data_IF_352076827180
#
_entry.id   IF_352076827180
#
_cell.length_a   1.000
_cell.length_b   1.000
_cell.length_c   1.000
_cell.angle_alpha   90.00
_cell.angle_beta   90.00
_cell.angle_gamma   90.00
#
_symmetry.space_group_name_H-M   'P 1'
#
loop_
_entity.id
_entity.type
_entity.pdbx_description
1 polymer ?
#
# COMPACT_ATOMS: atom_id res chain seq x y z
N UNK A 1 -23.12 -14.45 -6.03
CA UNK A 1 -22.95 -15.69 -6.00
C UNK A 1 -22.83 -16.25 -4.59
N UNK A 2 -23.50 -15.94 -3.29
CA UNK A 2 -23.41 -16.54 -2.19
C UNK A 2 -24.86 -16.48 -1.36
N UNK A 3 -25.24 -15.28 -1.86
CA UNK A 3 -26.51 -14.74 -0.94
C UNK A 3 -27.71 -15.85 -1.60
N UNK A 4 -27.60 -16.12 -3.28
CA UNK A 4 -29.02 -16.82 -3.45
C UNK A 4 -28.56 -18.49 -3.36
N UNK A 5 -27.68 -19.14 -2.65
CA UNK A 5 -26.99 -20.37 -2.71
C UNK A 5 -27.18 -20.65 -0.89
N UNK A 6 -28.17 -19.81 -0.21
CA UNK A 6 -28.16 -19.88 1.52
C UNK A 6 -26.97 -20.13 2.26
N UNK A 7 -25.34 -20.00 1.40
CA UNK A 7 -24.60 -19.89 1.93
C UNK A 7 -24.14 -18.73 3.01
N UNK A 8 -24.51 -17.62 3.10
CA UNK A 8 -24.41 -16.91 3.57
C UNK A 8 -25.27 -16.91 5.38
N UNK A 9 -25.83 -17.69 5.14
CA UNK A 9 -27.11 -17.63 6.26
C UNK A 9 -25.75 -18.86 7.66
N UNK A 10 -24.70 -19.37 6.64
CA UNK A 10 -23.92 -20.62 7.73
C UNK A 10 -22.91 -19.29 7.86
N UNK A 11 -22.50 -19.69 9.76
CA UNK A 11 -21.97 -18.35 10.78
C UNK A 11 -19.91 -18.67 10.28
N UNK A 12 -19.84 -19.59 9.79
CA UNK A 12 -18.66 -19.65 8.95
C UNK A 12 -18.16 -18.62 7.77
N UNK A 13 -18.97 -18.26 6.89
CA UNK A 13 -18.96 -17.50 5.95
C UNK A 13 -19.39 -15.80 6.13
N UNK A 14 -20.30 -15.54 7.29
CA UNK A 14 -20.05 -14.30 8.24
C UNK A 14 -19.06 -14.30 8.89
N UNK A 15 -18.04 -15.01 8.91
CA UNK A 15 -17.27 -14.75 10.17
C UNK A 15 -15.84 -14.33 9.00
N UNK A 16 -16.09 -15.23 8.13
CA UNK A 16 -15.30 -14.78 6.50
C UNK A 16 -15.17 -12.98 6.56
N UNK A 17 -16.67 -13.06 5.99
CA UNK A 17 -16.68 -11.35 5.12
C UNK A 17 -16.16 -10.64 6.70
N UNK A 18 -16.48 -10.86 7.34
CA UNK A 18 -16.75 -9.75 8.70
C UNK A 18 -14.55 -9.94 8.92
N UNK A 19 -14.12 -10.75 8.77
CA UNK A 19 -12.58 -11.03 9.19
C UNK A 19 -11.67 -10.35 7.95
N UNK A 20 -12.32 -10.66 6.85
CA UNK A 20 -11.84 -9.82 5.77
C UNK A 20 -12.48 -8.03 5.55
N UNK A 21 -13.18 -7.29 6.12
CA UNK A 21 -13.79 -6.40 6.57
C UNK A 21 -13.37 -5.47 7.31
N UNK A 22 -12.17 -6.29 8.08
CA UNK A 22 -12.00 -5.69 9.30
C UNK A 22 -10.59 -4.75 9.15
N UNK A 23 -10.39 -4.04 10.00
CA UNK A 23 -9.19 -2.84 9.66
C UNK A 23 -7.61 -3.43 10.28
N UNK A 24 -7.36 -3.24 9.21
CA UNK A 24 -5.61 -3.94 9.50
C UNK A 24 -4.21 -3.56 9.59
N UNK A 25 -4.98 -1.88 9.58
CA UNK A 25 -3.67 -1.15 9.37
C UNK A 25 -2.72 -1.49 10.65
N UNK A 26 -1.64 -1.26 9.96
CA UNK A 26 0.05 -1.51 11.06
C UNK A 26 -0.04 -0.26 11.70
N UNK A 27 -0.57 0.77 11.83
CA UNK A 27 -0.56 1.84 12.58
C UNK A 27 -0.98 3.06 12.02
N UNK A 28 -1.20 3.97 13.01
CA UNK A 28 -2.27 4.94 12.63
C UNK A 28 -1.79 6.52 13.77
N UNK A 29 -1.54 7.53 12.34
CA UNK A 29 -0.49 8.73 12.71
C UNK A 29 -2.09 9.71 11.97
N UNK A 30 -1.36 11.00 12.41
CA UNK A 30 -2.26 12.37 12.94
C UNK A 30 -1.57 12.84 10.96
N UNK A 31 -2.57 13.82 10.39
CA UNK A 31 -2.07 14.17 8.85
C UNK A 31 -1.14 15.44 9.14
N UNK A 32 -1.20 16.06 10.33
CA UNK A 32 -0.57 17.08 10.88
C UNK A 32 1.23 16.59 11.10
N UNK A 33 1.69 15.26 11.72
CA UNK A 33 2.79 14.53 12.09
C UNK A 33 3.35 14.42 10.74
N UNK A 34 2.75 14.15 9.63
CA UNK A 34 3.28 13.54 8.29
C UNK A 34 3.61 14.77 7.34
N UNK A 35 2.71 15.94 7.57
CA UNK A 35 2.99 17.14 7.13
C UNK A 35 1.52 17.03 5.17
N UNK A 36 0.89 16.01 5.86
CA UNK A 36 -0.24 15.22 4.48
C UNK A 36 -1.39 16.12 4.71
N UNK A 37 -2.28 16.49 3.70
CA UNK A 37 -3.37 16.77 3.44
C UNK A 37 -3.98 15.99 2.47
N UNK A 38 -5.21 15.12 2.32
CA UNK A 38 -5.91 14.22 1.38
C UNK A 38 -6.65 15.35 0.43
N UNK A 39 -6.37 14.69 -0.66
CA UNK A 39 -7.45 15.33 -2.17
C UNK A 39 -6.56 16.62 -2.62
N UNK A 40 -5.35 17.14 -1.73
CA UNK A 40 -4.94 18.28 -2.19
C UNK A 40 -3.56 18.53 -3.18
N UNK A 41 -3.54 17.47 -3.96
CA UNK A 41 -2.62 16.98 -4.82
C UNK A 41 -1.22 16.47 -4.09
N UNK A 42 -0.55 15.72 -5.48
CA UNK A 42 0.96 15.49 -4.85
C UNK A 42 1.70 15.88 -3.91
N UNK A 43 1.84 17.13 -4.43
CA UNK A 43 2.94 17.11 -2.99
C UNK A 43 2.62 17.77 -1.27
N UNK A 44 1.16 17.90 -1.54
CA UNK A 44 0.88 17.70 0.00
C UNK A 44 0.29 15.97 0.15
N UNK A 45 0.07 15.39 -0.61
CA UNK A 45 0.07 14.54 -0.59
C UNK A 45 0.47 12.93 -0.08
N UNK A 46 1.40 12.96 -1.35
CA UNK A 46 2.16 11.45 -1.74
C UNK A 46 3.42 12.55 -1.33
N UNK A 47 4.35 13.64 -1.31
CA UNK A 47 5.93 13.63 -1.36
C UNK A 47 6.13 13.88 0.15
N UNK A 48 5.01 14.22 1.45
CA UNK A 48 5.07 14.30 2.49
C UNK A 48 4.85 12.50 3.14
N UNK A 49 4.26 11.98 2.51
CA UNK A 49 4.03 10.77 2.52
C UNK A 49 5.58 9.57 2.92
N UNK A 50 6.03 10.04 1.51
CA UNK A 50 7.35 9.40 1.12
C UNK A 50 8.30 9.85 1.77
N UNK A 51 8.39 11.09 2.69
CA UNK A 51 9.11 11.94 3.54
C UNK A 51 9.09 11.34 5.00
N UNK A 52 7.74 11.32 5.11
CA UNK A 52 7.39 10.11 6.73
C UNK A 52 8.10 9.22 6.91
N UNK A 53 7.73 8.04 5.45
CA UNK A 53 8.57 6.70 5.55
C UNK A 53 9.96 7.17 5.79
N UNK A 54 10.68 7.64 5.01
CA UNK A 54 12.18 7.59 4.97
C UNK A 54 12.36 7.88 6.77
N UNK A 55 11.34 8.87 7.06
CA UNK A 55 12.24 8.93 8.64
C UNK A 55 12.59 7.77 10.05
N UNK A 56 11.73 6.38 9.52
CA UNK A 56 12.04 5.09 10.00
C UNK A 56 12.91 4.10 8.93
N UNK A 57 13.71 4.57 8.18
CA UNK A 57 14.94 4.20 7.36
C UNK A 57 15.86 4.33 6.99
N UNK A 58 17.46 3.96 7.17
CA UNK A 58 18.38 4.40 7.26
C UNK A 58 18.90 5.40 6.20
N UNK A 59 19.73 6.49 6.90
CA UNK A 59 19.25 7.44 5.93
C UNK A 59 19.98 7.37 4.81
N UNK A 60 20.84 6.44 3.88
CA UNK A 60 21.27 6.03 2.88
C UNK A 60 20.25 5.42 1.94
N UNK A 61 19.04 5.13 2.68
CA UNK A 61 17.87 4.51 1.87
C UNK A 61 16.97 5.11 0.70
N UNK A 62 17.42 6.63 0.44
CA UNK A 62 16.30 6.79 -0.82
C UNK A 62 16.67 6.89 -1.53
N UNK A 63 15.94 6.43 -2.63
CA UNK A 63 16.43 6.45 -3.92
C UNK A 63 16.26 7.54 -4.86
N UNK A 64 16.89 7.59 -6.14
CA UNK A 64 16.81 9.22 -6.65
C UNK A 64 15.13 9.55 -6.80
N UNK A 65 15.06 10.73 -7.13
CA UNK A 65 13.62 11.02 -7.33
C UNK A 65 13.38 10.33 -8.95
N UNK A 66 12.05 10.19 -8.84
CA UNK A 66 11.80 9.10 -9.88
C UNK A 66 11.92 8.01 -10.66
N UNK A 67 13.11 7.14 -9.69
CA UNK A 67 13.32 5.73 -9.41
C UNK A 67 12.36 5.02 -9.65
N UNK A 68 12.59 3.90 -10.42
CA UNK A 68 10.96 3.28 -11.55
C UNK A 68 10.84 2.10 -9.61
N UNK A 69 9.78 2.35 -9.34
CA UNK A 69 9.32 1.31 -8.73
C UNK A 69 8.80 1.93 -7.02
N UNK A 70 10.46 1.47 -6.55
CA UNK A 70 11.08 1.74 -5.54
C UNK A 70 11.30 3.29 -5.07
N UNK A 71 11.20 4.33 -3.63
CA UNK A 71 11.46 5.03 -3.65
C UNK A 71 12.94 4.75 -2.52
N UNK A 72 12.47 3.84 -2.23
CA UNK A 72 13.93 3.65 -1.05
C UNK A 72 14.30 2.08 -1.46
N UNK A 73 15.78 1.72 -0.75
CA UNK A 73 16.46 0.49 -0.92
C UNK A 73 17.60 0.43 0.48
N UNK A 74 17.12 -0.45 1.29
CA UNK A 74 18.31 -0.79 2.28
C UNK A 74 18.93 -1.46 1.87
N UNK A 75 19.89 -1.80 2.10
CA UNK A 75 21.19 -2.19 1.76
C UNK A 75 21.42 -3.37 2.63
N UNK A 76 21.07 -3.27 3.81
CA UNK A 76 21.72 -4.02 5.32
C UNK A 76 20.73 -5.44 5.09
N UNK A 77 19.63 -4.69 4.93
CA UNK A 77 18.38 -5.94 5.35
C UNK A 77 18.13 -6.36 3.79
N UNK A 78 18.83 -5.73 2.39
CA UNK A 78 18.24 -5.89 1.52
C UNK A 78 16.65 -5.49 1.13
N UNK A 79 16.33 -4.89 1.75
CA UNK A 79 14.68 -3.87 1.42
C UNK A 79 14.32 -3.32 0.78
N UNK A 80 13.66 -3.42 -0.79
CA UNK A 80 13.09 -2.37 -1.61
C UNK A 80 11.79 -2.13 -0.94
N UNK A 81 11.31 -0.67 -0.52
CA UNK A 81 10.20 0.23 -0.34
C UNK A 81 9.69 0.78 -1.24
N UNK A 82 8.74 0.96 -1.81
CA UNK A 82 7.73 1.80 -2.51
C UNK A 82 6.56 2.14 -1.51
N UNK A 83 6.64 3.76 -1.34
CA UNK A 83 5.97 4.40 -0.77
C UNK A 83 4.55 5.11 -1.47
N UNK A 84 3.36 4.83 -1.37
CA UNK A 84 2.17 4.91 -1.70
C UNK A 84 1.31 5.68 -0.93
N UNK A 85 0.36 6.41 -1.40
CA UNK A 85 -1.07 7.24 -0.68
C UNK A 85 -2.20 7.04 -1.73
N UNK A 86 -3.02 6.74 -0.92
CA UNK A 86 -4.45 6.36 -1.69
C UNK A 86 -5.21 7.49 -0.89
N UNK A 87 -5.77 8.07 -1.72
CA UNK A 87 -7.31 8.93 -1.16
C UNK A 87 -8.48 7.99 -1.41
N UNK A 88 -8.96 7.07 -0.40
CA UNK A 88 -10.04 6.13 -0.55
C UNK A 88 -11.48 6.73 -0.33
N UNK A 89 -11.67 8.19 -0.18
CA UNK A 89 -13.12 9.11 0.01
C UNK A 89 -13.01 10.24 -1.49
N UNK A 90 -12.53 9.65 -2.14
CA UNK A 90 -12.77 10.01 -3.77
C UNK A 90 -13.61 9.84 -4.39
N UNK A 91 -15.02 10.49 -5.15
CA UNK A 91 -16.11 9.76 -5.13
C UNK A 91 -15.52 8.34 -6.76
N UNK A 92 -14.79 8.84 -7.20
CA UNK A 92 -14.51 7.27 -8.01
C UNK A 92 -14.16 6.17 -7.61
N UNK A 93 -13.18 6.23 -6.50
CA UNK A 93 -12.82 5.10 -4.65
C UNK A 93 -13.86 4.58 -4.32
N UNK A 94 -15.34 5.72 -3.42
CA UNK A 94 -16.57 5.36 -3.11
C UNK A 94 -17.39 4.20 -3.97
N UNK A 95 -17.74 5.17 -5.37
CA UNK A 95 -18.55 4.25 -6.08
C UNK A 95 -18.45 3.06 -6.98
N UNK A 96 -16.69 3.41 -7.19
CA UNK A 96 -16.62 2.18 -8.15
C UNK A 96 -16.11 0.87 -7.14
N UNK A 97 -16.55 -0.25 -7.32
CA UNK A 97 -16.21 -1.50 -6.82
C UNK A 97 -15.09 -1.91 -7.06
N UNK A 98 -13.51 -2.63 -6.80
CA UNK A 98 -12.75 -3.13 -6.87
C UNK A 98 -11.60 -2.13 -7.33
N UNK A 99 -11.90 -0.31 -7.23
CA UNK A 99 -10.96 0.16 -7.82
C UNK A 99 -9.89 0.37 -6.25
N UNK A 100 -10.17 0.05 -5.67
CA UNK A 100 -8.92 0.57 -4.29
C UNK A 100 -8.06 -0.99 -4.23
N UNK A 101 -8.85 -2.15 -4.36
CA UNK A 101 -8.44 -3.34 -5.16
C UNK A 101 -7.04 -3.16 -5.77
N UNK A 102 -7.56 -2.84 -7.01
CA UNK A 102 -6.85 -2.82 -8.30
C UNK A 102 -5.87 -1.82 -8.23
N UNK A 103 -6.05 -0.76 -7.84
CA UNK A 103 -4.87 0.35 -7.72
C UNK A 103 -3.64 -0.19 -6.90
N UNK A 104 -4.22 -1.15 -5.77
CA UNK A 104 -2.96 -2.02 -5.04
C UNK A 104 -2.65 -3.26 -5.62
N UNK A 105 -3.27 -4.05 -6.18
CA UNK A 105 -2.75 -5.27 -6.86
C UNK A 105 -1.89 -4.24 -8.16
N UNK A 106 -2.22 -3.18 -8.81
CA UNK A 106 -1.15 -2.50 -9.50
C UNK A 106 0.24 -2.05 -9.31
N UNK A 107 0.12 -1.75 -8.25
CA UNK A 107 1.49 -1.25 -7.73
C UNK A 107 2.60 -2.74 -7.20
N UNK A 108 1.64 -3.48 -6.57
CA UNK A 108 2.10 -5.12 -5.86
C UNK A 108 2.84 -5.48 -7.49
N UNK A 109 2.12 -5.50 -8.56
CA UNK A 109 2.50 -6.08 -9.81
C UNK A 109 3.99 -5.13 -9.87
N UNK A 110 4.12 -4.40 -9.97
CA UNK A 110 5.27 -3.78 -10.36
C UNK A 110 6.08 -3.30 -9.24
N UNK A 111 5.76 -3.71 -7.89
CA UNK A 111 7.21 -4.25 -7.39
C UNK A 111 7.51 -5.68 -7.38
N UNK A 112 6.94 -7.01 -7.29
CA UNK A 112 6.97 -7.95 -7.25
C UNK A 112 7.70 -8.57 -9.09
N UNK A 113 7.59 -7.84 -10.16
CA UNK A 113 7.84 -7.61 -11.39
C UNK A 113 9.48 -6.49 -11.60
N UNK A 114 9.79 -6.07 -10.59
CA UNK A 114 10.91 -5.32 -11.33
C UNK A 114 12.11 -5.82 -10.89
N UNK A 115 12.92 -6.02 -12.04
CA UNK A 115 13.82 -6.52 -12.45
C UNK A 115 15.03 -5.80 -12.51
N UNK A 116 15.05 -4.29 -12.88
CA UNK A 116 16.46 -3.76 -13.11
C UNK A 116 15.54 -2.40 -13.17
N UNK A 117 16.70 -0.99 -12.69
CA UNK A 117 16.12 0.12 -12.78
C UNK A 117 17.54 0.68 -12.60
N UNK A 118 17.92 1.87 -13.29
CA UNK A 118 19.01 2.58 -13.39
C UNK A 118 19.07 4.55 -13.63
N UNK A 119 19.59 4.85 -12.21
CA UNK A 119 19.21 6.55 -12.86
C UNK A 119 20.13 6.99 -11.91
N UNK A 120 20.38 8.73 -12.39
CA UNK A 120 21.38 9.47 -12.08
C UNK A 120 22.97 8.33 -11.24
N UNK A 121 22.65 7.51 -12.16
CA UNK A 121 24.19 6.51 -11.57
C UNK A 121 24.23 5.36 -10.20
N UNK A 122 22.97 5.27 -9.91
CA UNK A 122 22.54 4.50 -8.89
C UNK A 122 21.45 3.34 -9.78
N UNK A 123 22.53 1.99 -9.59
CA UNK A 123 21.70 1.19 -10.23
C UNK A 123 21.10 -0.02 -8.95
N UNK A 124 19.67 -0.85 -9.34
CA UNK A 124 19.16 -1.50 -8.53
C UNK A 124 18.30 -2.58 -9.53
N UNK A 125 18.84 -4.07 -8.94
CA UNK A 125 18.46 -5.00 -9.59
C UNK A 125 17.95 -6.02 -8.81
N UNK A 126 17.22 -6.80 -9.09
CA UNK A 126 16.22 -8.31 -8.15
C UNK A 126 17.37 -8.89 -7.38
N UNK A 127 18.68 -9.25 -7.85
CA UNK A 127 19.39 -10.12 -7.58
C UNK A 127 19.91 -8.99 -5.86
N UNK A 128 20.22 -8.20 -6.28
CA UNK A 128 20.15 -6.96 -4.81
C UNK A 128 18.93 -7.29 -3.70
N UNK A 129 18.10 -7.82 -4.24
CA UNK A 129 16.28 -7.46 -3.14
C UNK A 129 15.89 -8.75 -2.64
N UNK A 130 16.25 -8.96 -1.46
CA UNK A 130 15.55 -10.20 -0.73
C UNK A 130 14.35 -9.80 0.02
N UNK A 131 13.49 -8.53 0.06
CA UNK A 131 12.31 -8.09 0.55
C UNK A 131 11.98 -6.60 -0.23
N UNK A 132 10.96 -7.35 -0.85
CA UNK A 132 9.92 -6.23 -1.41
C UNK A 132 8.69 -5.61 -0.57
N UNK A 133 8.65 -4.40 0.01
CA UNK A 133 7.77 -3.65 0.53
C UNK A 133 6.90 -2.65 -0.26
N UNK A 134 5.80 -2.37 0.03
CA UNK A 134 4.74 -1.40 0.11
C UNK A 134 4.14 -0.72 1.23
N UNK A 135 4.12 0.30 1.39
CA UNK A 135 3.93 1.04 2.58
C UNK A 135 3.14 2.44 2.06
N UNK A 136 1.61 1.81 2.37
CA UNK A 136 0.30 2.58 1.53
C UNK A 136 -0.33 3.50 3.17
N UNK A 137 -0.15 4.79 2.72
CA UNK A 137 -1.33 5.27 3.69
C UNK A 137 -2.36 5.41 2.91
N UNK A 138 -3.37 5.41 3.78
CA UNK A 138 -4.80 5.61 3.57
C UNK A 138 -5.57 6.72 4.37
N UNK A 139 -6.94 7.29 4.31
CA UNK A 139 -7.03 8.39 5.03
C UNK A 139 -8.10 7.02 6.26
N UNK A 140 -8.41 7.65 7.47
CA UNK A 140 -8.94 7.08 8.52
C UNK A 140 -10.42 6.78 8.51
N UNK A 141 -10.89 7.41 7.48
CA UNK A 141 -12.06 7.24 7.16
C UNK A 141 -12.85 6.35 6.31
N UNK A 142 -11.72 5.11 6.13
CA UNK A 142 -11.46 4.30 4.61
C UNK A 142 -12.96 3.24 5.04
N UNK A 143 -13.55 2.67 4.70
CA UNK A 143 -15.08 2.12 4.91
C UNK A 143 -14.51 0.69 5.38
N UNK A 144 -15.62 -0.07 5.60
CA UNK A 144 -15.52 -1.48 5.63
C UNK A 144 -15.42 -2.26 4.41
N UNK A 145 -16.12 -1.97 3.39
CA UNK A 145 -15.82 -2.45 1.90
C UNK A 145 -14.63 -2.24 1.56
N UNK A 146 -14.01 -1.42 1.51
CA UNK A 146 -12.39 -0.88 1.02
C UNK A 146 -11.82 -1.65 1.78
N UNK A 147 -12.06 -1.80 2.82
CA UNK A 147 -11.03 -2.82 4.04
C UNK A 147 -11.08 -4.04 3.45
N UNK A 148 -12.18 -4.81 2.94
CA UNK A 148 -12.58 -5.95 2.21
C UNK A 148 -11.33 -5.97 0.76
N UNK A 149 -11.30 -5.14 0.03
CA UNK A 149 -10.54 -4.60 -1.24
C UNK A 149 -8.73 -4.17 -0.77
N UNK A 150 -8.45 -3.97 0.09
CA UNK A 150 -7.19 -3.54 0.68
C UNK A 150 -6.81 -5.05 1.14
N UNK A 151 -7.76 -5.58 2.33
CA UNK A 151 -7.33 -6.94 2.72
C UNK A 151 -6.99 -8.26 1.63
N UNK A 152 -7.46 -8.11 0.81
CA UNK A 152 -7.45 -9.13 -0.31
C UNK A 152 -6.68 -8.92 -1.39
N UNK A 153 -6.00 -7.09 -1.30
CA UNK A 153 -4.84 -6.98 -2.05
C UNK A 153 -3.65 -7.17 -0.98
N UNK A 154 -3.38 -7.44 0.45
CA UNK A 154 -2.89 -8.02 0.98
C UNK A 154 -2.13 -9.15 1.18
N UNK A 155 -3.47 -9.71 0.78
CA UNK A 155 -3.05 -11.56 0.54
C UNK A 155 -2.45 -11.88 -1.07
N UNK A 156 -2.86 -11.18 -1.66
CA UNK A 156 -2.50 -10.85 -2.95
C UNK A 156 -0.88 -10.59 -2.95
N UNK A 157 -0.85 -9.91 -2.43
CA UNK A 157 0.82 -9.39 -1.92
C UNK A 157 1.66 -10.10 -1.63
N UNK A 158 1.55 -10.64 -0.42
CA UNK A 158 1.71 -11.99 0.43
C UNK A 158 1.95 -13.33 -0.75
N UNK A 159 0.97 -13.51 -1.92
CA UNK A 159 1.01 -14.37 -2.64
C UNK A 159 2.26 -14.46 -3.94
N UNK A 160 2.73 -13.12 -3.97
CA UNK A 160 3.61 -12.43 -4.69
C UNK A 160 4.77 -12.17 -4.48
N UNK A 161 4.71 -12.24 -2.95
CA UNK A 161 6.26 -12.29 -2.51
C UNK A 161 6.22 -10.68 -1.83
N UNK A 162 5.42 -10.00 -1.75
CA UNK A 162 5.52 -8.43 -1.69
C UNK A 162 4.39 -7.97 -0.29
N UNK A 163 4.99 -7.24 0.70
CA UNK A 163 4.97 -7.15 2.18
C UNK A 163 4.15 -6.03 1.51
N UNK A 164 2.71 -5.82 2.14
CA UNK A 164 1.81 -4.56 1.87
C UNK A 164 1.37 -4.17 3.31
N UNK A 165 2.33 -3.00 3.77
CA UNK A 165 1.98 -2.46 5.64
C UNK A 165 0.93 -1.29 5.12
N UNK A 166 0.20 -0.98 6.25
CA UNK A 166 -1.25 -0.02 5.74
C UNK A 166 -1.07 0.99 6.82
N UNK A 167 -1.08 2.06 6.58
CA UNK A 167 -1.21 3.20 7.61
C UNK A 167 -2.18 4.33 7.61
N UNK A 168 -2.91 4.03 8.73
CA UNK A 168 -4.14 5.23 8.85
C UNK A 168 -3.63 6.42 9.16
N UNK A 169 -4.51 7.84 8.15
CA UNK A 169 -3.81 8.81 8.13
C UNK A 169 -5.26 9.86 8.39
N UNK A 170 -5.42 10.09 9.66
CA UNK A 170 -6.41 11.01 10.57
C UNK A 170 -6.16 12.49 10.30
#
# INVERSE_FOLDING_TARGET
MLVSGGLLAKDITKAAISFMSRNTATATVKASEVGMQWGQGNMKQGMPWEDYVGKSLPADARLPQNFKTFDYYDGATKTAVSAKSMDTQTMAKLANPNQVYSSIKGDINAAAKFEQSELSGQVLNSSMIANREIQIAIPASTTKTQWAEINRAIEYGKSQGVTVKVTQVK
#
